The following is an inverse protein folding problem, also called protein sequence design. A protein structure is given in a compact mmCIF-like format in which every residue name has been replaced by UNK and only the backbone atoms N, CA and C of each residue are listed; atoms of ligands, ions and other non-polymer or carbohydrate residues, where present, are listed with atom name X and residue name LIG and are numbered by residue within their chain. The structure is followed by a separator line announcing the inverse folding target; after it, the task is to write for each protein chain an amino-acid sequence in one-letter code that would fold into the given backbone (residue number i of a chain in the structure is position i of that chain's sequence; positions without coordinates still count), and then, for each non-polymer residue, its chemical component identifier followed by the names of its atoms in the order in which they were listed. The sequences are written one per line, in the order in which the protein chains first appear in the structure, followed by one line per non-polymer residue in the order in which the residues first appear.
data_IF_014474509918
#
_entry.id   IF_014474509918
#
_cell.length_a   1.000
_cell.length_b   1.000
_cell.length_c   1.000
_cell.angle_alpha   90.00
_cell.angle_beta   90.00
_cell.angle_gamma   90.00
#
_symmetry.space_group_name_H-M   'P 1'
#
loop_
_entity.id
_entity.type
_entity.pdbx_description
1 polymer ?
#
# COMPACT_ATOMS: atom_id res chain seq x y z
N UNK A 1 -6.13 -9.94 21.62
CA UNK A 1 -5.70 -8.51 21.58
C UNK A 1 -6.06 -7.71 21.41
N UNK A 2 -6.02 -6.39 22.04
CA UNK A 2 -6.74 -5.07 22.32
C UNK A 2 -6.18 -4.99 20.32
N UNK A 3 -7.65 -4.02 19.67
CA UNK A 3 -7.62 -3.58 18.46
C UNK A 3 -6.64 -2.93 18.80
N UNK A 4 -6.32 -1.68 19.04
CA UNK A 4 -5.33 -0.51 19.15
C UNK A 4 -3.89 -1.70 18.68
N UNK A 5 -3.68 -2.76 19.50
CA UNK A 5 -2.37 -2.87 19.33
C UNK A 5 -1.93 -3.78 17.70
N UNK A 6 -3.67 -4.54 17.67
CA UNK A 6 -3.66 -5.00 16.19
C UNK A 6 -3.39 -4.12 14.74
N UNK A 7 -4.15 -3.15 14.61
CA UNK A 7 -3.70 -1.92 13.69
C UNK A 7 -2.59 -1.36 13.57
N UNK A 8 -2.15 -1.37 15.09
CA UNK A 8 -0.72 -0.66 15.20
C UNK A 8 0.25 -1.64 14.58
N UNK A 9 0.41 -2.80 14.64
CA UNK A 9 1.25 -3.79 14.21
C UNK A 9 0.67 -3.78 12.64
N UNK A 10 -0.52 -3.57 12.30
CA UNK A 10 -0.83 -3.98 10.43
C UNK A 10 -0.12 -2.75 10.01
N UNK A 11 -0.10 -1.69 10.51
CA UNK A 11 0.31 -0.59 9.88
C UNK A 11 2.05 -0.54 9.62
N UNK A 12 2.43 -1.28 10.72
CA UNK A 12 3.71 -1.48 10.39
C UNK A 12 4.75 -2.50 9.41
N UNK A 13 3.44 -3.42 9.45
CA UNK A 13 3.99 -4.67 8.35
C UNK A 13 3.38 -3.79 6.95
N UNK A 14 2.02 -2.88 6.80
CA UNK A 14 2.08 -2.19 5.79
C UNK A 14 3.56 -1.20 4.98
N UNK A 15 3.97 -0.53 6.56
CA UNK A 15 5.13 0.33 6.09
C UNK A 15 6.06 -0.65 5.28
N UNK A 16 6.68 -1.42 6.27
CA UNK A 16 7.69 -2.57 6.01
C UNK A 16 7.40 -2.99 4.07
N UNK A 17 6.52 -3.44 3.79
CA UNK A 17 5.45 -4.01 2.39
C UNK A 17 5.85 -1.90 1.46
N UNK A 18 5.43 -1.07 1.83
CA UNK A 18 5.59 -0.13 1.17
C UNK A 18 6.55 0.07 0.80
N UNK A 19 7.51 0.05 1.88
CA UNK A 19 9.25 0.19 1.96
C UNK A 19 9.70 -0.99 0.67
N UNK A 20 9.44 -2.08 1.14
CA UNK A 20 10.45 -2.98 0.09
C UNK A 20 9.56 -2.91 -1.31
N UNK A 21 8.83 -2.87 -1.78
CA UNK A 21 7.61 -2.58 -3.05
C UNK A 21 8.60 -0.62 -3.06
N UNK A 22 9.28 0.11 -2.60
CA UNK A 22 10.13 1.06 -2.34
C UNK A 22 11.14 0.95 -3.77
N UNK A 23 12.03 0.04 -2.75
CA UNK A 23 13.32 -0.37 -3.06
C UNK A 23 13.08 -0.60 -4.39
N UNK A 24 12.51 -2.11 -4.56
CA UNK A 24 12.34 -3.32 -5.48
C UNK A 24 12.15 -1.82 -6.71
N UNK A 25 11.38 -1.19 -6.65
CA UNK A 25 10.83 -0.77 -7.67
C UNK A 25 12.18 0.77 -8.22
N UNK A 26 13.01 1.10 -7.18
CA UNK A 26 14.00 1.79 -7.57
C UNK A 26 15.39 0.63 -8.48
N UNK A 27 15.30 -0.45 -7.64
CA UNK A 27 17.00 -1.24 -7.76
C UNK A 27 16.28 -2.19 -9.03
N UNK A 28 15.35 -3.28 -8.99
CA UNK A 28 15.26 -3.95 -10.11
C UNK A 28 15.40 -3.47 -11.20
N UNK A 29 16.28 -4.25 -11.98
CA UNK A 29 16.51 -3.73 -13.24
C UNK A 29 15.87 -3.84 -14.42
N UNK A 30 15.00 -3.19 -15.60
CA UNK A 30 14.10 -3.48 -16.44
C UNK A 30 13.68 -5.25 -16.95
N UNK A 31 14.67 -5.43 -17.32
CA UNK A 31 14.52 -6.55 -17.84
C UNK A 31 13.75 -7.81 -17.14
N UNK A 32 14.14 -7.62 -15.88
CA UNK A 32 13.56 -8.35 -14.78
C UNK A 32 12.11 -7.97 -14.40
N UNK A 33 11.38 -6.86 -15.04
CA UNK A 33 9.85 -6.70 -15.17
C UNK A 33 8.85 -7.51 -15.37
N UNK A 34 9.75 -8.06 -16.61
CA UNK A 34 8.95 -9.25 -17.68
C UNK A 34 8.45 -10.97 -16.93
N UNK A 35 8.95 -10.85 -15.97
CA UNK A 35 9.08 -11.62 -14.83
C UNK A 35 7.47 -11.42 -14.62
N UNK A 36 7.34 -10.00 -14.17
CA UNK A 36 6.03 -9.26 -13.08
C UNK A 36 5.13 -8.94 -14.07
N UNK A 37 5.15 -9.50 -15.57
CA UNK A 37 4.18 -9.12 -16.61
C UNK A 37 4.13 -7.85 -17.57
N UNK A 38 4.86 -6.97 -17.11
CA UNK A 38 5.53 -5.93 -17.80
C UNK A 38 6.47 -6.00 -19.11
N UNK A 39 6.27 -6.81 -19.87
CA UNK A 39 6.44 -6.78 -21.52
C UNK A 39 6.98 -5.69 -22.03
N UNK A 40 7.88 -5.37 -22.66
CA UNK A 40 8.69 -4.26 -23.29
C UNK A 40 7.95 -3.45 -22.78
N UNK A 41 8.00 -3.02 -21.10
CA UNK A 41 8.69 -2.04 -20.54
C UNK A 41 9.88 -1.04 -20.75
N UNK A 42 10.28 0.40 -21.25
CA UNK A 42 11.24 0.81 -21.35
C UNK A 42 11.07 2.20 -20.85
N UNK A 43 12.37 2.70 -19.79
CA UNK A 43 12.75 3.93 -19.13
C UNK A 43 12.52 3.42 -17.47
N UNK A 44 13.15 4.58 -16.75
CA UNK A 44 13.39 4.39 -15.66
C UNK A 44 12.62 5.38 -14.75
N UNK A 45 12.66 6.32 -15.34
CA UNK A 45 12.22 7.52 -14.17
C UNK A 45 10.76 7.27 -13.61
N UNK A 46 9.82 6.35 -14.55
CA UNK A 46 8.65 6.38 -13.36
C UNK A 46 8.56 5.56 -12.55
N UNK A 47 9.22 4.44 -13.23
CA UNK A 47 9.63 3.49 -11.97
C UNK A 47 9.79 3.49 -11.16
N UNK A 48 10.88 4.27 -10.66
CA UNK A 48 12.06 4.89 -9.22
C UNK A 48 11.24 6.32 -9.02
N UNK A 49 10.15 6.87 -9.59
CA UNK A 49 9.58 7.91 -9.28
C UNK A 49 8.02 7.08 -8.32
N UNK A 50 7.71 5.91 -8.89
CA UNK A 50 6.93 5.22 -8.07
C UNK A 50 7.14 4.30 -6.38
N UNK A 51 8.46 4.13 -6.76
CA UNK A 51 9.33 3.73 -5.63
C UNK A 51 9.53 4.93 -4.73
N UNK A 52 10.16 6.09 -5.26
CA UNK A 52 10.25 6.88 -3.82
C UNK A 52 8.80 7.14 -3.20
N UNK A 53 7.47 7.02 -4.08
CA UNK A 53 6.11 7.33 -3.44
C UNK A 53 6.36 6.47 -2.70
N UNK A 54 6.29 5.18 -3.32
CA UNK A 54 6.27 3.89 -1.78
C UNK A 54 6.87 4.13 -0.14
N UNK A 55 7.96 5.38 -0.82
CA UNK A 55 9.25 4.90 0.22
C UNK A 55 8.24 6.22 0.98
N UNK A 56 7.84 7.50 0.46
CA UNK A 56 7.23 8.67 1.00
C UNK A 56 5.90 7.74 2.30
N UNK A 57 5.20 7.02 1.17
CA UNK A 57 4.01 6.59 1.89
C UNK A 57 4.17 5.58 3.62
N UNK A 58 5.66 4.80 3.17
CA UNK A 58 5.86 4.08 4.10
C UNK A 58 6.18 4.98 5.55
N UNK A 59 6.73 6.10 5.64
CA UNK A 59 6.54 6.74 6.26
C UNK A 59 5.78 7.35 6.85
N UNK A 60 4.76 7.49 6.18
CA UNK A 60 3.00 8.11 6.76
C UNK A 60 2.79 6.79 7.22
N UNK A 61 2.68 5.89 7.07
CA UNK A 61 2.19 4.73 8.01
C UNK A 61 3.08 4.64 8.80
N UNK A 62 4.50 4.50 9.65
CA UNK A 62 5.13 4.27 10.58
C UNK A 62 4.60 5.54 11.54
N UNK A 63 4.37 6.72 11.05
CA UNK A 63 3.93 8.25 11.74
C UNK A 63 2.56 7.29 12.32
N UNK A 64 1.64 6.94 11.96
CA UNK A 64 0.25 6.66 11.99
C UNK A 64 0.54 5.18 13.20
N UNK A 65 1.22 4.67 12.99
CA UNK A 65 1.57 3.41 13.79
C UNK A 65 2.45 4.31 15.05
N UNK A 66 2.59 4.47 15.11
CA UNK A 66 3.38 5.19 16.42
C UNK A 66 2.06 5.52 17.59
N UNK A 67 1.44 6.34 17.29
CA UNK A 67 0.62 6.64 17.81
C UNK A 67 -1.00 6.73 17.29
N UNK A 68 -1.62 5.76 17.05
CA UNK A 68 -3.57 6.26 16.04
C UNK A 68 -4.41 6.47 16.77
N UNK A 69 -4.13 7.44 17.98
CA UNK A 69 -4.81 7.94 18.67
C UNK A 69 -4.70 9.15 18.64
N UNK A 70 -3.34 9.95 18.20
CA UNK A 70 -2.48 10.86 18.47
C UNK A 70 -2.79 11.65 16.60
N UNK A 71 -2.59 10.35 15.73
CA UNK A 71 -2.97 10.83 14.55
C UNK A 71 -3.80 10.26 13.48
N UNK A 72 -4.92 10.75 13.71
CA UNK A 72 -6.57 9.70 13.27
C UNK A 72 -6.41 9.83 11.52
N UNK A 73 -6.08 11.26 11.50
CA UNK A 73 -5.83 11.75 9.88
C UNK A 73 -5.27 10.62 9.12
N UNK A 74 -3.60 10.36 9.72
CA UNK A 74 -3.05 9.38 8.45
C UNK A 74 -3.64 8.15 8.94
N UNK A 75 -4.74 7.60 9.61
CA UNK A 75 -5.19 6.58 9.45
C UNK A 75 -6.50 6.90 8.04
N UNK A 76 -7.30 7.46 8.44
CA UNK A 76 -7.48 8.10 6.94
C UNK A 76 -7.21 8.28 5.91
N UNK A 77 -6.25 8.98 5.77
CA UNK A 77 -5.03 9.44 4.73
C UNK A 77 -4.94 7.70 4.02
N UNK A 78 -4.21 6.54 5.02
CA UNK A 78 -3.78 5.05 4.86
C UNK A 78 -5.11 4.54 4.10
N UNK A 79 -6.41 4.61 4.35
CA UNK A 79 -7.44 4.23 3.90
C UNK A 79 -8.02 4.95 2.48
N UNK A 80 -8.25 5.97 2.78
CA UNK A 80 -7.95 6.84 1.29
C UNK A 80 -7.13 6.11 0.23
N UNK A 81 -5.77 6.43 0.37
CA UNK A 81 -4.79 5.60 -0.39
C UNK A 81 -5.00 4.36 -1.01
N UNK A 82 -5.21 3.24 0.06
CA UNK A 82 -5.47 2.27 -0.52
C UNK A 82 -6.90 1.50 -1.24
N UNK A 83 -7.73 2.63 -0.75
CA UNK A 83 -8.69 2.43 -1.74
C UNK A 83 -8.27 2.87 -3.28
N UNK A 84 -8.09 4.09 -3.25
CA UNK A 84 -7.81 4.56 -4.75
C UNK A 84 -7.00 4.33 -5.32
N UNK A 85 -5.84 3.61 -4.68
CA UNK A 85 -4.94 2.43 -5.38
C UNK A 85 -5.41 1.13 -6.10
N UNK A 86 -6.47 0.64 -5.15
CA UNK A 86 -7.36 -0.40 -5.68
C UNK A 86 -7.85 -0.06 -6.59
N UNK A 87 -8.80 1.04 -6.67
CA UNK A 87 -9.65 1.09 -8.04
C UNK A 87 -8.87 1.43 -8.99
N UNK A 88 -7.57 2.15 -8.96
CA UNK A 88 -7.00 2.14 -10.11
C UNK A 88 -6.24 0.98 -10.69
N UNK A 89 -5.38 0.07 -9.52
CA UNK A 89 -4.85 -1.06 -10.28
C UNK A 89 -5.67 -2.24 -10.56
N UNK A 90 -6.96 -2.45 -10.03
CA UNK A 90 -7.83 -3.04 -10.48
C UNK A 90 -8.67 -2.75 -12.18
N UNK A 91 -9.00 -1.28 -11.75
CA UNK A 91 -9.79 -0.99 -13.41
C UNK A 91 -8.39 -0.69 -14.26
N UNK A 92 -6.90 -1.04 -14.25
CA UNK A 92 -6.33 -0.77 -15.06
C UNK A 92 -6.05 -2.18 -15.62
N UNK A 93 -6.25 -3.50 -14.94
CA UNK A 93 -6.22 -4.42 -15.21
C UNK A 93 -7.14 -4.74 -16.07
N UNK A 94 -8.43 -4.49 -15.57
CA UNK A 94 -10.02 -4.71 -16.66
C UNK A 94 -9.76 -4.13 -17.96
N UNK A 95 -8.73 -2.71 -17.89
CA UNK A 95 -9.43 -1.82 -18.73
C UNK A 95 -8.17 -1.77 -19.80
N UNK A 96 -6.94 -1.95 -19.15
CA UNK A 96 -6.01 -1.91 -20.23
C UNK A 96 -4.98 -3.56 -20.44
N UNK A 97 -4.39 -3.58 -19.36
CA UNK A 97 -3.30 -4.50 -19.79
C UNK A 97 -3.61 -5.65 -18.42
N UNK A 98 -3.75 -6.72 -18.86
CA UNK A 98 -4.12 -7.64 -18.07
C UNK A 98 -2.86 -8.39 -16.91
N UNK A 99 -1.42 -7.67 -16.87
CA UNK A 99 -0.26 -7.89 -16.13
C UNK A 99 -1.35 -8.53 -14.55
N UNK A 100 -0.40 -9.31 -14.26
CA UNK A 100 -0.43 -10.74 -13.18
C UNK A 100 -0.60 -9.76 -11.98
N UNK A 101 1.11 -8.86 -11.70
CA UNK A 101 1.29 -8.05 -10.77
C UNK A 101 0.13 -6.55 -9.96
N UNK A 102 -0.16 -6.21 -11.69
CA UNK A 102 -0.97 -5.26 -11.21
C UNK A 102 -2.38 -5.57 -10.28
N UNK A 103 -2.85 -6.82 -10.53
CA UNK A 103 -3.97 -7.43 -10.28
C UNK A 103 -3.68 -7.89 -8.82
N UNK A 104 -2.65 -8.57 -8.17
CA UNK A 104 -1.72 -8.80 -7.10
C UNK A 104 -1.84 -7.99 -6.27
N UNK A 105 -1.28 -6.49 -6.91
CA UNK A 105 -1.31 -5.70 -6.08
C UNK A 105 -2.57 -4.66 -5.90
N UNK A 106 -3.31 -4.68 -6.64
CA UNK A 106 -4.57 -4.27 -6.71
C UNK A 106 -5.75 -5.23 -5.61
N UNK A 107 -5.18 -6.44 -5.30
CA UNK A 107 -6.07 -7.07 -4.29
C UNK A 107 -5.55 -6.85 -2.92
N UNK A 108 -3.97 -7.04 -3.03
CA UNK A 108 -3.52 -6.43 -1.61
C UNK A 108 -3.50 -5.41 -1.29
N UNK A 109 -3.88 -4.43 -1.71
CA UNK A 109 -4.51 -3.15 -1.36
C UNK A 109 -5.67 -2.52 -1.12
N UNK A 110 -6.49 -3.78 -1.28
CA UNK A 110 -7.68 -3.98 -1.05
C UNK A 110 -7.92 -4.42 0.37
N UNK A 111 -7.29 -5.70 0.86
CA UNK A 111 -7.02 -6.47 1.81
C UNK A 111 -6.61 -5.63 2.80
N UNK A 112 -5.40 -4.83 2.56
CA UNK A 112 -4.73 -4.03 3.79
C UNK A 112 -6.01 -2.64 4.00
N UNK A 113 -6.58 -2.28 3.19
CA UNK A 113 -7.40 -1.48 3.63
C UNK A 113 -8.45 -1.99 4.27
N UNK A 114 -9.04 -3.03 4.16
CA UNK A 114 -10.35 -3.28 5.04
C UNK A 114 -9.98 -3.75 5.89
N UNK A 115 -8.42 -4.39 6.64
CA UNK A 115 -8.15 -4.86 7.94
C UNK A 115 -8.09 -3.40 8.71
N UNK A 116 -7.41 -2.79 7.83
CA UNK A 116 -6.95 -1.37 8.47
C UNK A 116 -8.63 -0.54 8.75
N UNK A 117 -9.48 -0.78 8.08
CA UNK A 117 -11.01 -0.08 8.15
C UNK A 117 -11.41 -0.88 9.05
N UNK A 118 -11.75 -2.21 9.20
CA UNK A 118 -12.03 -3.40 10.23
C UNK A 118 -11.78 -2.83 11.83
N UNK A 119 -10.21 -2.62 11.94
CA UNK A 119 -9.31 -2.56 12.98
C UNK A 119 -10.22 -0.92 13.61
N UNK A 120 -9.65 -0.30 12.85
CA UNK A 120 -9.99 1.12 12.88
C UNK A 120 -11.45 1.52 13.51
N UNK A 121 -12.54 1.24 13.07
CA UNK A 121 -13.96 0.71 13.56
C UNK A 121 -13.68 -0.06 15.16
N UNK A 122 -13.20 -1.45 15.40
CA UNK A 122 -13.33 -2.09 16.08
C UNK A 122 -12.33 -1.17 17.34
N UNK A 123 -11.52 -0.52 16.67
CA UNK A 123 -11.01 0.92 17.78
C UNK A 123 -11.77 1.96 18.25
N UNK A 124 -11.78 2.40 17.77
CA UNK A 124 -13.31 3.58 17.78
C UNK A 124 -14.40 3.18 18.71
N UNK A 125 -14.88 1.81 18.25
CA UNK A 125 -16.01 1.68 18.58
C UNK A 125 -15.92 1.43 20.47
N UNK A 126 -15.07 0.58 21.08
CA UNK A 126 -14.27 0.83 22.15
C UNK A 126 -14.24 1.43 22.87
N UNK A 127 -14.17 2.86 22.39
CA UNK A 127 -14.01 4.20 23.44
C UNK A 127 -15.07 4.60 23.24
N UNK A 128 -16.18 4.29 22.62
CA UNK A 128 -17.74 5.01 22.97
C UNK A 128 -18.18 3.97 24.15
#
# INVERSE_FOLDING_TARGET
MKPRVLLTVLLYLIALHSFCVGLALIIIPIPSLDFFGFSGYSGSFFKAQGGIFHIVMSIIYIIAARDVDKYPILIYLTLTAKFIATIFLLGYYFIFDHVWMVLASGIGDFLMGLFVYLLWKWHTKKKD
#
